data_IF_826074805909
#
_entry.id   IF_826074805909
#
_cell.length_a   1.000
_cell.length_b   1.000
_cell.length_c   1.000
_cell.angle_alpha   90.00
_cell.angle_beta   90.00
_cell.angle_gamma   90.00
#
_symmetry.space_group_name_H-M   'P 1'
#
loop_
_entity.id
_entity.type
_entity.pdbx_description
1 polymer ?
#
# COMPACT_ATOMS: atom_id res chain seq x y z
N UNK A 1 -6.94 -7.86 3.11
CA UNK A 1 -6.43 -8.07 4.48
C UNK A 1 -5.10 -7.11 4.47
N UNK A 2 -4.51 -7.23 6.23
CA UNK A 2 -3.35 -6.00 6.03
C UNK A 2 -2.50 -7.22 7.07
N UNK A 3 -1.08 -7.15 6.15
CA UNK A 3 -0.17 -7.75 7.11
C UNK A 3 0.35 -6.99 8.29
N UNK A 4 1.29 -7.35 9.34
CA UNK A 4 1.72 -6.90 10.51
C UNK A 4 2.01 -5.90 10.25
N UNK A 5 3.32 -6.03 9.13
CA UNK A 5 4.22 -4.94 8.00
C UNK A 5 3.64 -3.65 8.25
N UNK A 6 2.34 -3.83 7.12
CA UNK A 6 1.73 -2.70 6.75
C UNK A 6 1.00 -2.11 8.08
N UNK A 7 0.40 -3.03 9.12
CA UNK A 7 -0.32 -2.14 9.99
C UNK A 7 0.61 -0.99 10.75
N UNK A 8 1.81 -1.80 11.20
CA UNK A 8 3.04 -0.68 11.88
C UNK A 8 3.23 0.25 11.30
N UNK A 9 3.42 0.26 9.77
CA UNK A 9 3.88 1.55 9.13
C UNK A 9 2.41 2.19 8.85
N UNK A 10 1.47 1.77 8.76
CA UNK A 10 0.53 2.65 8.58
C UNK A 10 -0.01 3.43 10.10
N UNK A 11 0.36 2.72 11.35
CA UNK A 11 0.44 3.09 12.33
C UNK A 11 1.44 4.28 13.00
N UNK A 12 2.62 4.10 12.21
CA UNK A 12 3.24 5.62 12.20
C UNK A 12 3.04 6.14 11.37
N UNK A 13 2.51 6.29 9.78
CA UNK A 13 2.10 7.60 9.34
C UNK A 13 1.17 8.37 9.76
N UNK A 14 -0.05 7.46 11.24
CA UNK A 14 -1.47 8.11 11.52
C UNK A 14 -0.93 9.10 12.38
N UNK A 15 -0.07 9.01 13.06
CA UNK A 15 0.97 10.17 14.04
C UNK A 15 1.33 11.59 13.38
N UNK A 16 1.35 11.29 11.69
CA UNK A 16 1.94 12.56 11.19
C UNK A 16 0.88 13.09 10.04
N UNK A 17 -0.05 12.27 9.76
CA UNK A 17 -1.26 12.35 8.58
C UNK A 17 -2.34 12.11 9.03
N UNK A 18 -3.69 12.97 9.85
CA UNK A 18 -4.49 12.84 11.00
C UNK A 18 -5.57 12.13 10.01
N UNK A 19 -5.68 12.29 8.66
CA UNK A 19 -6.33 12.02 7.13
C UNK A 19 -6.51 11.00 7.05
N UNK A 20 -5.13 10.11 7.44
CA UNK A 20 -4.95 8.69 6.49
C UNK A 20 -5.42 7.52 7.04
N UNK A 21 -6.19 7.54 7.95
CA UNK A 21 -7.28 5.96 8.25
C UNK A 21 -8.88 6.82 7.60
N UNK A 22 -9.40 8.04 6.46
CA UNK A 22 -10.00 8.10 5.87
C UNK A 22 -9.66 7.69 4.52
N UNK A 23 -8.17 8.09 4.20
CA UNK A 23 -7.81 7.80 3.31
C UNK A 23 -7.75 6.75 2.72
N UNK A 24 -7.16 5.56 3.74
CA UNK A 24 -7.17 4.25 4.13
C UNK A 24 -8.55 3.69 3.40
N UNK A 25 -9.69 3.93 4.36
CA UNK A 25 -10.88 3.25 4.13
C UNK A 25 -11.47 3.68 2.55
N UNK A 26 -11.01 4.52 1.83
CA UNK A 26 -11.60 5.06 0.47
C UNK A 26 -10.31 3.56 -0.49
N UNK A 27 -9.11 3.76 0.58
CA UNK A 27 -8.23 2.28 -0.65
C UNK A 27 -9.11 1.17 -0.32
N UNK A 28 -9.50 1.27 0.63
CA UNK A 28 -10.27 -0.52 0.91
C UNK A 28 -11.42 -0.62 0.08
N UNK A 29 -12.49 0.43 -0.28
CA UNK A 29 -13.69 0.94 -1.50
C UNK A 29 -12.90 0.54 -2.49
N UNK A 30 -11.86 1.15 -2.84
CA UNK A 30 -11.56 0.73 -4.41
C UNK A 30 -11.25 -0.77 -5.05
N UNK A 31 -10.14 -0.84 -3.47
CA UNK A 31 -9.45 -2.42 -3.53
C UNK A 31 -10.98 -3.18 -3.88
N UNK A 32 -11.40 -3.44 -2.81
CA UNK A 32 -13.25 -4.37 -2.84
C UNK A 32 -13.78 -4.31 -4.15
N UNK A 33 -13.76 -3.09 -5.21
CA UNK A 33 -14.32 -2.41 -5.51
C UNK A 33 -13.81 -3.43 -7.11
N UNK A 34 -12.22 -2.74 -7.18
CA UNK A 34 -11.65 -3.35 -8.46
C UNK A 34 -10.07 -4.07 -7.81
N UNK A 35 -9.73 -5.18 -7.44
CA UNK A 35 -8.70 -5.67 -7.03
C UNK A 35 -7.31 -5.50 -8.03
N UNK A 36 -7.67 -5.13 -9.03
CA UNK A 36 -6.63 -4.80 -10.43
C UNK A 36 -6.29 -3.61 -10.50
N UNK A 37 -6.79 -2.13 -9.68
CA UNK A 37 -6.91 -1.09 -9.90
C UNK A 37 -5.27 -0.61 -10.01
N UNK A 38 -4.23 -1.30 -9.20
CA UNK A 38 -2.97 -0.95 -9.20
C UNK A 38 -2.19 -1.15 -10.39
N UNK A 39 -0.91 -0.60 -10.78
CA UNK A 39 -0.15 -0.68 -11.33
C UNK A 39 0.87 -1.94 -11.11
N UNK A 40 0.52 -2.82 -11.95
CA UNK A 40 1.65 -4.27 -11.68
C UNK A 40 3.48 -3.71 -11.18
N UNK A 41 4.08 -4.42 -10.50
CA UNK A 41 5.41 -4.13 -10.21
C UNK A 41 5.62 -5.22 -11.23
N UNK A 42 7.02 -5.11 -12.34
CA UNK A 42 7.93 -6.13 -12.66
C UNK A 42 8.56 -7.10 -11.85
N UNK A 43 8.81 -8.28 -12.41
CA UNK A 43 9.62 -9.07 -12.01
C UNK A 43 8.38 -10.24 -10.65
N UNK A 44 8.01 -9.46 -10.28
CA UNK A 44 6.99 -10.63 -9.41
C UNK A 44 5.67 -11.14 -10.17
N UNK A 45 5.89 -11.58 -11.22
CA UNK A 45 4.94 -12.23 -11.57
C UNK A 45 2.82 -12.23 -11.89
N UNK A 46 3.03 -10.66 -12.05
CA UNK A 46 1.81 -10.60 -12.23
C UNK A 46 0.81 -10.29 -10.53
N UNK A 47 1.62 -10.55 -9.41
CA UNK A 47 0.82 -10.81 -8.09
C UNK A 47 1.33 -9.53 -7.54
N UNK A 48 2.16 -8.81 -7.34
CA UNK A 48 2.42 -7.68 -6.97
C UNK A 48 1.79 -6.23 -7.74
N UNK A 49 1.15 -5.65 -6.89
CA UNK A 49 0.64 -3.87 -7.68
C UNK A 49 1.18 -3.14 -6.53
N UNK A 50 1.22 -1.95 -7.16
CA UNK A 50 1.02 -0.91 -6.32
C UNK A 50 0.02 0.32 -6.92
N UNK A 51 -0.34 0.90 -5.89
CA UNK A 51 -2.07 1.99 -5.73
C UNK A 51 -1.34 3.04 -5.27
N UNK A 52 -1.96 4.11 -5.57
CA UNK A 52 -1.50 5.59 -5.26
C UNK A 52 -2.88 5.74 -4.47
N UNK A 53 -2.77 5.97 -2.90
CA UNK A 53 -3.73 6.32 -2.24
C UNK A 53 -3.59 7.78 -1.86
N UNK A 54 -4.62 8.89 -2.45
CA UNK A 54 -4.43 10.35 -2.11
C UNK A 54 -4.52 10.27 -1.13
N UNK A 55 -4.26 11.34 -0.49
CA UNK A 55 -3.99 11.96 0.91
C UNK A 55 -4.94 12.80 0.60
N UNK A 56 -6.02 12.82 1.76
CA UNK A 56 -7.11 13.73 1.80
C UNK A 56 -6.98 15.01 3.12
N UNK A 57 -5.23 15.15 3.06
CA UNK A 57 -4.95 16.37 3.80
C UNK A 57 -4.22 17.35 3.96
N UNK A 58 -3.55 16.86 2.62
CA UNK A 58 -2.79 17.97 1.29
C UNK A 58 -2.97 18.56 0.97
N UNK A 59 -3.76 19.88 1.04
CA UNK A 59 -3.82 21.09 0.25
C UNK A 59 -3.41 21.28 -1.48
N UNK A 60 -4.01 21.21 -2.48
CA UNK A 60 -3.51 21.49 -3.88
C UNK A 60 -2.39 22.16 -3.93
N UNK A 61 -1.27 21.25 -4.55
CA UNK A 61 0.26 21.81 -4.62
C UNK A 61 1.12 21.10 -4.30
N UNK A 62 1.21 20.54 -2.75
CA UNK A 62 2.00 19.29 -2.16
C UNK A 62 1.46 18.15 -2.59
N UNK A 63 2.63 17.79 -3.49
CA UNK A 63 2.78 16.32 -4.18
C UNK A 63 2.91 14.75 -3.46
N UNK A 64 2.21 15.09 -2.20
CA UNK A 64 2.29 14.09 -0.89
C UNK A 64 1.20 12.99 -1.13
N UNK A 65 0.83 12.21 -2.14
CA UNK A 65 0.04 10.80 -1.35
C UNK A 65 0.65 10.00 -1.12
N UNK A 66 0.51 8.49 -0.39
CA UNK A 66 0.87 7.14 -0.70
C UNK A 66 0.94 6.49 -1.29
N UNK A 67 1.63 5.68 -1.47
CA UNK A 67 1.63 4.25 -2.29
C UNK A 67 1.96 3.03 -1.36
N UNK A 68 0.96 2.24 -1.50
CA UNK A 68 0.47 1.11 -1.29
C UNK A 68 0.92 0.06 -2.19
N UNK A 69 1.66 -1.13 -1.52
CA UNK A 69 1.67 -2.69 -2.20
C UNK A 69 0.90 -3.40 -1.91
N UNK A 70 0.47 -4.26 -2.72
CA UNK A 70 -0.45 -5.05 -1.97
C UNK A 70 -0.27 -6.33 -2.84
N UNK A 71 -0.37 -7.85 -2.41
CA UNK A 71 -0.17 -8.81 -3.36
C UNK A 71 -1.68 -9.08 -3.58
N UNK A 72 -2.03 -10.01 -4.90
CA UNK A 72 -3.28 -10.16 -5.36
C UNK A 72 -3.41 -11.60 -5.66
N UNK A 73 -4.42 -12.85 -5.03
CA UNK A 73 -4.20 -13.77 -5.11
C UNK A 73 -5.47 -14.06 -4.88
N UNK A 74 -5.62 -14.81 -6.04
CA UNK A 74 -8.08 -15.35 -5.68
C UNK A 74 -8.55 -14.15 -5.77
N UNK A 75 -8.60 -13.12 -6.45
CA UNK A 75 -9.47 -11.90 -5.86
C UNK A 75 -9.08 -11.01 -4.49
N UNK A 76 -8.13 -11.97 -3.74
CA UNK A 76 -7.69 -11.08 -2.34
C UNK A 76 -7.05 -10.47 -2.84
N UNK A 77 -6.78 -9.47 -1.23
CA UNK A 77 -6.20 -8.41 -1.35
C UNK A 77 -5.34 -8.36 -0.45
N UNK A 78 -4.05 -8.73 -0.12
CA UNK A 78 -3.40 -8.44 0.75
C UNK A 78 -2.31 -7.38 0.55
N UNK A 79 -2.59 -6.12 1.75
CA UNK A 79 -1.85 -4.70 1.72
C UNK A 79 -0.18 -5.35 2.87
N UNK A 80 0.56 -5.37 1.81
CA UNK A 80 1.86 -5.56 2.38
C UNK A 80 2.56 -4.25 2.93
N UNK A 81 2.78 -3.17 2.46
CA UNK A 81 3.62 -2.23 3.00
C UNK A 81 2.50 -0.72 2.22
N UNK A 82 2.98 0.24 3.02
CA UNK A 82 2.51 1.64 2.61
C UNK A 82 3.59 2.66 3.06
N UNK A 83 3.83 3.82 2.43
CA UNK A 83 4.97 4.77 2.32
C UNK A 83 4.75 5.87 1.93
N UNK A 84 5.11 7.09 2.47
CA UNK A 84 4.46 8.60 1.48
C UNK A 84 5.78 8.98 0.24
N UNK A 85 5.14 8.98 -0.99
CA UNK A 85 5.99 9.52 -1.81
C UNK A 85 6.86 10.98 -1.13
N UNK A 86 6.29 11.72 -0.41
CA UNK A 86 7.02 12.85 -0.16
C UNK A 86 8.42 12.76 0.37
N UNK A 87 8.69 11.31 0.94
CA UNK A 87 9.50 10.86 1.75
C UNK A 87 10.60 9.95 1.33
N UNK A 88 10.26 9.09 0.13
CA UNK A 88 10.62 8.40 -0.57
C UNK A 88 9.87 8.07 -2.13
N UNK A 89 10.54 8.07 -3.20
CA UNK A 89 9.95 8.05 -4.89
C UNK A 89 9.68 6.78 -5.25
N UNK A 90 10.72 5.57 -4.55
CA UNK A 90 10.65 4.21 -4.61
C UNK A 90 10.95 2.68 -3.94
N UNK A 91 10.10 2.17 -4.08
CA UNK A 91 10.60 0.90 -2.89
C UNK A 91 11.76 -0.25 -3.36
N UNK A 92 11.97 -0.28 -2.53
CA UNK A 92 13.19 -1.57 -2.98
C UNK A 92 12.50 -2.91 -3.37
N UNK A 93 12.87 -3.87 -4.26
CA UNK A 93 13.06 -5.18 -4.20
C UNK A 93 13.04 -5.84 -2.75
N UNK A 94 14.28 -5.64 -2.01
CA UNK A 94 14.05 -6.71 -0.84
C UNK A 94 13.14 -5.63 0.16
N UNK A 95 12.67 -4.50 0.62
CA UNK A 95 11.35 -4.27 1.45
C UNK A 95 10.11 -5.11 0.93
N UNK A 96 10.16 -5.24 -0.54
CA UNK A 96 8.76 -6.24 -1.29
C UNK A 96 8.88 -7.51 -0.95
N UNK A 97 10.18 -8.13 -0.85
CA UNK A 97 10.16 -9.34 -0.26
C UNK A 97 9.92 -9.05 1.72
N UNK A 98 10.89 -8.76 2.30
CA UNK A 98 10.65 -8.37 3.68
C UNK A 98 8.98 -8.10 4.19
N UNK A 99 8.28 -7.21 3.21
CA UNK A 99 6.68 -7.33 3.65
C UNK A 99 6.09 -8.46 3.02
N UNK A 100 6.23 -9.23 2.25
CA UNK A 100 5.77 -10.97 1.75
C UNK A 100 6.34 -11.54 3.52
N UNK A 101 7.53 -11.62 3.63
CA UNK A 101 7.83 -12.52 4.82
C UNK A 101 6.21 -12.98 6.02
N UNK A 102 6.03 -11.42 6.20
CA UNK A 102 4.88 -11.00 7.09
C UNK A 102 3.51 -11.56 6.65
N UNK A 103 3.02 -12.19 5.46
CA UNK A 103 2.09 -12.81 4.55
C UNK A 103 2.45 -14.09 4.72
N UNK A 104 2.22 -15.09 5.90
CA UNK A 104 2.29 -16.50 5.99
C UNK A 104 1.93 -17.32 5.07
N UNK A 105 2.12 -17.14 3.85
CA UNK A 105 1.58 -17.73 3.03
C UNK A 105 2.89 -19.07 2.56
N UNK A 106 2.96 -20.37 3.31
CA UNK A 106 3.90 -21.37 2.61
C UNK A 106 3.80 -21.22 1.28
N UNK A 107 4.64 -20.98 0.69
CA UNK A 107 4.75 -21.24 -1.12
C UNK A 107 6.00 -22.55 -1.10
#
# INVERSE_FOLDING_TARGET
>A
MAVEYFRRRLKKLSKKYRRIEEDYKSLIETLENNPSEGDAIPGFGNKIYKIRMRSSNMKRGKRGGFRVIYYLSDHIVYLLTIYAKAKREEISVKEIKEALKGLDITL
#
